data_IF_994507658151
#
_entry.id   IF_994507658151
#
_cell.length_a   1.000
_cell.length_b   1.000
_cell.length_c   1.000
_cell.angle_alpha   90.00
_cell.angle_beta   90.00
_cell.angle_gamma   90.00
#
_symmetry.space_group_name_H-M   'P 1'
#
loop_
_entity.id
_entity.type
_entity.pdbx_description
1 polymer ?
#
# COMPACT_ATOMS: atom_id res chain seq x y z
N UNK A 1 0.41 8.52 -2.46
CA UNK A 1 -0.63 7.40 -1.94
C UNK A 1 -1.89 8.33 -2.44
N UNK A 2 -2.42 7.63 -3.02
CA UNK A 2 -3.64 7.86 -4.00
C UNK A 2 -5.21 7.24 -3.85
N UNK A 3 -6.27 7.32 -3.19
CA UNK A 3 -7.19 6.51 -2.89
C UNK A 3 -7.68 6.14 -4.19
N UNK A 4 -8.68 4.83 -4.12
CA UNK A 4 -9.30 4.38 -5.30
C UNK A 4 -10.68 4.80 -5.05
N UNK A 5 -11.42 4.69 -3.58
CA UNK A 5 -12.73 5.72 -3.92
C UNK A 5 -12.61 6.95 -4.11
N UNK A 6 -11.70 7.88 -4.77
CA UNK A 6 -12.11 9.16 -5.05
C UNK A 6 -12.78 8.96 -6.52
N UNK A 7 -13.51 9.70 -7.21
CA UNK A 7 -13.81 10.12 -7.88
C UNK A 7 -13.11 10.43 -9.12
N UNK A 8 -12.03 10.69 -8.55
CA UNK A 8 -10.68 11.54 -9.58
C UNK A 8 -9.79 10.64 -9.72
N UNK A 9 -9.78 9.34 -9.31
CA UNK A 9 -8.78 8.83 -9.10
C UNK A 9 -8.14 8.15 -10.20
N UNK A 10 -8.45 7.88 -11.30
CA UNK A 10 -7.64 7.64 -12.51
C UNK A 10 -7.12 8.62 -13.24
N UNK A 11 -7.68 10.17 -13.19
CA UNK A 11 -6.50 11.15 -12.85
C UNK A 11 -5.62 11.51 -12.07
N UNK A 12 -5.62 11.47 -11.07
CA UNK A 12 -4.34 11.71 -10.15
C UNK A 12 -3.75 10.56 -10.74
N UNK A 13 -3.84 9.55 -11.00
CA UNK A 13 -2.83 8.51 -11.54
C UNK A 13 -2.30 8.85 -12.39
N UNK A 14 -2.37 9.48 -13.74
CA UNK A 14 -2.06 9.74 -14.50
C UNK A 14 -1.54 11.03 -14.60
N UNK A 15 -1.38 12.05 -13.48
CA UNK A 15 -1.09 13.14 -13.57
C UNK A 15 0.27 12.88 -12.61
N UNK A 16 0.50 11.35 -11.31
CA UNK A 16 1.19 11.10 -10.91
C UNK A 16 2.50 10.89 -11.99
N UNK A 17 1.99 9.62 -12.73
CA UNK A 17 2.80 9.03 -13.88
C UNK A 17 3.79 10.18 -14.80
N UNK A 18 3.07 11.19 -15.10
CA UNK A 18 3.07 12.37 -16.20
C UNK A 18 3.84 12.95 -15.05
N UNK A 19 4.41 13.30 -14.03
CA UNK A 19 4.92 14.05 -12.93
C UNK A 19 6.23 13.14 -12.34
N UNK A 20 6.03 11.88 -13.16
CA UNK A 20 7.14 11.05 -13.04
C UNK A 20 7.65 10.76 -11.90
N UNK A 21 6.31 10.44 -10.65
CA UNK A 21 6.50 10.01 -9.18
C UNK A 21 7.08 8.57 -9.28
N UNK A 22 8.03 8.41 -8.74
CA UNK A 22 8.78 7.08 -8.58
C UNK A 22 8.07 5.65 -8.34
N UNK A 23 6.70 6.05 -7.18
CA UNK A 23 5.71 5.21 -6.59
C UNK A 23 4.70 5.70 -6.48
N UNK A 24 3.57 4.46 -7.10
CA UNK A 24 2.17 5.29 -6.63
C UNK A 24 1.63 4.16 -5.92
N UNK A 25 1.48 4.20 -4.09
CA UNK A 25 0.57 3.58 -3.17
C UNK A 25 -1.06 3.53 -3.57
N UNK A 26 -1.34 2.39 -3.66
CA UNK A 26 -2.75 3.01 -3.75
C UNK A 26 -3.92 2.02 -3.24
N UNK A 27 -4.99 2.39 -2.23
CA UNK A 27 -5.56 1.91 -1.15
C UNK A 27 -6.96 2.48 -1.07
N UNK A 28 -7.76 2.07 -0.05
CA UNK A 28 -9.29 2.77 -0.15
C UNK A 28 -10.17 2.01 -0.83
N UNK A 29 -10.00 0.61 -1.45
CA UNK A 29 -10.54 0.20 -2.39
C UNK A 29 -9.43 -0.75 -3.05
N UNK A 30 -9.69 -1.96 -3.93
CA UNK A 30 -9.12 -2.50 -4.70
C UNK A 30 -8.89 -1.63 -6.22
N UNK A 31 -7.27 -1.66 -6.33
CA UNK A 31 -6.82 -0.43 -7.31
C UNK A 31 -6.93 -1.30 -8.92
N UNK A 32 -7.84 -2.33 -9.24
CA UNK A 32 -7.75 -3.39 -10.00
C UNK A 32 -7.66 -2.63 -11.73
N UNK A 33 -7.78 -1.61 -12.00
CA UNK A 33 -7.81 -0.84 -13.12
C UNK A 33 -6.38 0.58 -12.62
N UNK A 34 -5.49 -0.12 -11.73
CA UNK A 34 -3.95 0.70 -11.87
C UNK A 34 -3.34 0.63 -13.04
N UNK A 35 -3.06 -0.47 -13.45
CA UNK A 35 -1.66 -1.06 -14.41
C UNK A 35 -2.64 -0.78 -15.92
N UNK A 36 -4.00 -0.91 -15.91
CA UNK A 36 -4.32 -0.56 -17.21
C UNK A 36 -4.33 1.48 -17.45
N UNK A 37 -4.94 2.26 -16.54
CA UNK A 37 -4.45 3.35 -16.63
C UNK A 37 -3.04 4.32 -16.66
N UNK A 38 -2.21 3.32 -16.29
CA UNK A 38 -1.00 3.25 -16.46
C UNK A 38 -0.18 3.11 -18.21
N UNK A 39 -0.58 1.83 -18.67
CA UNK A 39 -0.60 1.42 -19.78
C UNK A 39 -0.86 2.51 -20.84
N UNK A 40 -2.53 2.63 -20.44
CA UNK A 40 -2.69 3.95 -21.56
C UNK A 40 -2.31 5.09 -21.25
N UNK A 41 -1.90 5.63 -20.18
CA UNK A 41 -0.82 6.83 -19.75
C UNK A 41 0.24 6.64 -20.89
N UNK A 42 1.44 5.60 -20.53
CA UNK A 42 2.24 5.25 -21.60
C UNK A 42 2.32 5.85 -23.06
N UNK A 43 1.25 4.83 -23.11
CA UNK A 43 0.62 4.63 -24.84
C UNK A 43 0.33 6.23 -25.27
N UNK A 44 -0.27 6.80 -24.40
CA UNK A 44 -0.92 8.15 -25.26
C UNK A 44 -0.11 9.17 -25.30
N UNK A 45 1.46 8.77 -23.77
CA UNK A 45 2.30 9.93 -24.20
C UNK A 45 3.41 9.46 -25.13
N UNK A 46 3.23 8.50 -25.80
CA UNK A 46 4.48 7.59 -25.97
C UNK A 46 5.84 7.62 -25.42
N UNK A 47 5.89 7.56 -24.23
CA UNK A 47 7.05 7.30 -23.27
C UNK A 47 6.85 6.58 -21.83
N UNK A 48 8.20 5.81 -21.77
CA UNK A 48 8.03 4.73 -21.07
C UNK A 48 8.09 5.55 -19.51
N UNK A 49 7.28 5.44 -18.61
CA UNK A 49 7.34 5.66 -17.35
C UNK A 49 8.16 4.45 -16.46
N UNK A 50 8.62 4.75 -15.51
CA UNK A 50 9.34 4.16 -14.59
C UNK A 50 8.47 4.20 -13.40
N UNK A 51 7.58 5.34 -12.90
CA UNK A 51 6.47 5.09 -11.67
C UNK A 51 6.19 3.24 -11.35
N UNK A 52 6.49 2.96 -10.16
CA UNK A 52 5.94 1.56 -9.77
C UNK A 52 4.78 1.89 -9.34
N UNK A 53 3.80 0.52 -9.47
CA UNK A 53 2.29 0.18 -8.65
C UNK A 53 2.51 -0.47 -7.57
N UNK A 54 1.84 0.07 -6.52
CA UNK A 54 2.23 -0.35 -5.16
C UNK A 54 0.66 -0.60 -4.69
N UNK A 55 0.07 -2.09 -4.55
CA UNK A 55 -1.18 -2.02 -3.94
C UNK A 55 -1.26 -2.08 -2.65
N UNK A 56 -2.47 -0.87 -1.72
CA UNK A 56 -2.47 -1.59 -0.18
C UNK A 56 -3.29 -2.60 -0.27
N UNK A 57 -3.21 -3.69 0.82
CA UNK A 57 -4.26 -4.86 1.25
C UNK A 57 -4.12 -4.58 2.92
N UNK A 58 -5.07 -5.87 2.65
CA UNK A 58 -5.33 -6.21 4.29
C UNK A 58 -5.15 -7.63 4.43
N UNK A 59 -4.89 -8.51 3.26
CA UNK A 59 -4.52 -9.45 3.31
C UNK A 59 -4.11 -10.57 2.21
N UNK A 60 -3.16 -11.72 2.24
CA UNK A 60 -2.75 -12.70 1.48
C UNK A 60 -3.54 -12.68 0.64
N UNK A 61 -4.94 -13.20 0.63
CA UNK A 61 -6.26 -13.42 -0.12
C UNK A 61 -6.16 -11.88 -1.22
N UNK A 62 -6.16 -10.98 -0.35
CA UNK A 62 -6.51 -9.46 -1.67
C UNK A 62 -4.77 -9.27 -2.32
N UNK A 63 -3.71 -9.85 -1.86
CA UNK A 63 -2.43 -9.37 -2.74
C UNK A 63 -2.84 -10.74 -4.17
N UNK A 64 -3.05 -11.79 -3.63
CA UNK A 64 -3.07 -13.02 -4.42
C UNK A 64 -4.51 -12.84 -6.13
N UNK A 65 -5.38 -11.97 -5.38
CA UNK A 65 -6.42 -11.31 -6.25
C UNK A 65 -6.45 -10.56 -7.03
N UNK A 66 -5.44 -9.30 -6.74
CA UNK A 66 -4.93 -8.37 -7.21
C UNK A 66 -3.81 -8.78 -7.89
N UNK A 67 -2.85 -9.53 -8.15
CA UNK A 67 -1.57 -10.01 -8.56
C UNK A 67 -2.50 -10.61 -10.27
N UNK A 68 -3.40 -11.51 -9.98
CA UNK A 68 -4.10 -12.41 -10.85
C UNK A 68 -4.68 -11.68 -11.87
N UNK A 69 -5.08 -10.41 -11.47
CA UNK A 69 -6.23 -9.74 -11.93
C UNK A 69 -5.26 -8.50 -13.02
N UNK A 70 -4.37 -8.03 -12.49
CA UNK A 70 -3.54 -7.23 -13.14
C UNK A 70 -2.43 -7.85 -14.44
N UNK A 71 -1.87 -9.16 -14.08
CA UNK A 71 -1.19 -10.23 -14.63
C UNK A 71 -2.88 -10.73 -15.99
N UNK A 72 -3.79 -10.84 -15.68
CA UNK A 72 -4.64 -11.05 -16.87
C UNK A 72 -5.22 -10.00 -17.60
N UNK A 73 -5.04 -8.84 -17.55
CA UNK A 73 -5.49 -7.51 -18.07
C UNK A 73 -4.63 -7.06 -19.01
N UNK A 74 -3.16 -7.17 -17.97
CA UNK A 74 -2.24 -5.62 -18.62
C UNK A 74 -1.02 -6.73 -18.60
N UNK A 75 -0.42 -8.25 -18.05
CA UNK A 75 0.70 -8.71 -17.95
C UNK A 75 1.31 -7.98 -16.90
N UNK A 76 0.82 -6.69 -15.77
CA UNK A 76 1.83 -6.33 -14.97
C UNK A 76 1.20 -7.12 -13.60
N UNK A 77 2.88 -7.53 -13.21
CA UNK A 77 2.72 -8.00 -12.01
C UNK A 77 3.03 -6.61 -10.88
N UNK A 78 2.21 -6.24 -9.76
CA UNK A 78 2.85 -5.28 -8.60
C UNK A 78 4.49 -5.21 -8.40
N UNK A 79 4.39 -4.41 -8.16
CA UNK A 79 5.56 -4.24 -7.44
C UNK A 79 6.34 -4.20 -5.90
N UNK A 80 5.17 -3.76 -5.36
CA UNK A 80 5.53 -4.55 -4.04
C UNK A 80 3.97 -4.82 -3.61
N UNK A 81 3.61 -4.93 -2.10
CA UNK A 81 2.51 -4.69 -1.80
C UNK A 81 2.76 -4.14 0.04
N UNK A 82 1.60 -3.07 0.33
CA UNK A 82 1.64 -2.43 1.43
C UNK A 82 0.30 -3.36 2.26
N UNK A 83 0.82 -4.18 3.41
CA UNK A 83 0.01 -4.26 4.39
C UNK A 83 -0.74 -3.73 5.06
N UNK A 84 -1.90 -3.76 5.43
CA UNK A 84 -2.20 -2.16 6.50
C UNK A 84 -3.18 -3.82 7.23
N UNK A 85 -2.82 -3.37 8.41
CA UNK A 85 -3.51 -3.66 10.19
C UNK A 85 -3.99 -2.97 10.31
N UNK A 86 -4.94 -3.55 11.41
CA UNK A 86 -6.66 -2.95 12.03
C UNK A 86 -5.86 -1.71 12.85
N UNK A 87 -4.77 -0.93 13.13
CA UNK A 87 -4.77 -0.11 13.64
C UNK A 87 -3.97 0.88 12.64
N UNK A 88 -4.12 0.58 11.13
CA UNK A 88 -3.80 1.81 10.25
C UNK A 88 -4.92 3.40 10.52
N UNK A 89 -4.80 4.05 9.83
CA UNK A 89 -5.71 5.02 9.63
C UNK A 89 -6.58 5.26 8.78
N UNK A 90 -8.08 6.07 8.70
CA UNK A 90 -8.53 6.01 7.23
C UNK A 90 -9.05 5.26 6.87
N UNK A 91 -9.47 4.55 5.86
CA UNK A 91 -10.52 3.66 4.97
C UNK A 91 -9.74 2.41 5.37
N UNK A 92 -10.28 1.62 6.57
CA UNK A 92 -10.02 0.24 6.70
C UNK A 92 -10.63 -1.04 6.07
N UNK A 93 -9.91 -2.09 5.49
CA UNK A 93 -10.26 -3.21 5.19
C UNK A 93 -10.53 -4.25 5.99
N UNK A 94 -11.53 -3.65 7.22
CA UNK A 94 -11.85 -4.38 8.23
C UNK A 94 -13.40 -4.41 8.91
N UNK A 95 -14.08 -5.35 9.17
CA UNK A 95 -15.16 -4.95 9.73
C UNK A 95 -14.60 -4.61 11.06
N UNK A 96 -15.57 -3.64 11.94
CA UNK A 96 -15.58 -3.50 13.09
C UNK A 96 -15.13 -4.68 14.39
N UNK A 97 -15.73 -6.06 14.13
CA UNK A 97 -15.18 -7.21 14.78
C UNK A 97 -13.90 -7.65 14.58
N UNK A 98 -13.00 -7.39 13.48
CA UNK A 98 -12.06 -7.88 13.16
C UNK A 98 -10.98 -6.63 13.68
N UNK A 99 -11.56 -5.49 14.09
CA UNK A 99 -10.29 -4.69 14.60
C UNK A 99 -9.52 -5.02 15.70
N UNK A 100 -10.53 -5.53 16.78
CA UNK A 100 -10.11 -5.62 18.00
C UNK A 100 -9.50 -7.40 17.88
N UNK A 101 -10.23 -7.97 17.07
CA UNK A 101 -9.52 -9.23 17.36
C UNK A 101 -8.05 -10.03 16.98
N UNK A 102 -7.30 -10.14 17.35
CA UNK A 102 -5.97 -10.33 17.62
C UNK A 102 -5.23 -11.35 16.13
N UNK A 103 -6.31 -12.35 15.48
CA UNK A 103 -6.12 -12.75 14.59
C UNK A 103 -5.92 -11.91 13.57
N UNK A 104 -6.85 -10.66 13.41
CA UNK A 104 -6.26 -9.67 12.54
C UNK A 104 -5.05 -8.81 12.73
N UNK A 105 -4.27 -8.99 13.76
CA UNK A 105 -3.10 -8.22 14.31
C UNK A 105 -2.25 -8.15 13.02
N UNK A 106 -1.19 -6.95 12.63
CA UNK A 106 -0.25 -7.10 11.96
C UNK A 106 0.90 -8.15 11.94
N UNK A 107 0.57 -8.11 13.02
CA UNK A 107 1.80 -9.53 13.08
C UNK A 107 1.72 -10.91 12.69
N UNK A 108 0.00 -11.08 12.46
CA UNK A 108 -0.61 -12.20 11.90
C UNK A 108 -0.84 -12.11 10.41
N UNK A 109 -0.99 -10.52 9.85
CA UNK A 109 -1.16 -10.25 8.35
C UNK A 109 0.22 -10.52 7.70
N UNK A 110 1.15 -9.64 8.27
CA UNK A 110 2.45 -10.05 7.53
C UNK A 110 2.93 -11.07 7.17
N UNK A 111 3.42 -12.07 7.89
CA UNK A 111 3.97 -13.34 7.39
C UNK A 111 2.73 -13.97 6.48
N UNK A 112 1.59 -14.06 6.46
CA UNK A 112 0.54 -14.31 6.02
C UNK A 112 0.54 -14.03 4.49
N UNK A 113 0.99 -12.94 4.38
CA UNK A 113 0.67 -12.25 2.97
C UNK A 113 2.24 -11.99 2.82
N UNK A 114 3.37 -12.33 3.21
CA UNK A 114 4.82 -12.33 2.98
C UNK A 114 4.36 -14.35 2.43
N UNK A 115 3.78 -15.26 2.69
CA UNK A 115 3.82 -16.78 2.36
C UNK A 115 2.91 -16.56 1.06
N UNK A 116 1.71 -15.82 1.10
CA UNK A 116 1.10 -15.18 -0.24
C UNK A 116 1.82 -15.05 -1.65
N UNK A 117 2.97 -14.15 -1.30
CA UNK A 117 3.66 -13.22 -2.24
C UNK A 117 4.69 -14.48 -2.63
N UNK A 118 5.19 -15.42 -2.05
CA UNK A 118 6.16 -16.06 -2.80
C UNK A 118 5.79 -16.72 -4.19
N UNK A 119 4.81 -17.51 -4.50
CA UNK A 119 4.18 -18.12 -5.85
C UNK A 119 4.07 -17.08 -6.53
N UNK A 120 3.71 -15.71 -5.94
CA UNK A 120 3.93 -14.47 -7.47
C UNK A 120 4.97 -14.18 -7.64
N UNK A 121 6.02 -14.18 -6.99
CA UNK A 121 7.64 -13.94 -7.23
C UNK A 121 8.42 -14.79 -7.67
N UNK A 122 8.17 -16.32 -7.81
CA UNK A 122 8.31 -16.98 -8.89
C UNK A 122 8.18 -17.18 -10.00
N UNK A 123 6.47 -16.45 -10.17
CA UNK A 123 5.94 -16.48 -11.53
C UNK A 123 6.50 -14.83 -11.90
N UNK A 124 7.14 -14.04 -10.97
CA UNK A 124 7.27 -12.70 -11.82
C UNK A 124 8.81 -12.78 -12.03
N UNK A 125 9.87 -14.07 -11.60
CA UNK A 125 10.75 -14.43 -11.73
C UNK A 125 11.74 -13.11 -10.81
N UNK A 126 11.20 -12.04 -9.52
CA UNK A 126 11.85 -11.32 -9.09
C UNK A 126 10.86 -10.92 -8.18
N UNK A 127 11.92 -10.54 -6.82
CA UNK A 127 11.27 -9.93 -5.71
C UNK A 127 9.87 -8.95 -5.66
N UNK A 128 9.06 -9.40 -4.63
CA UNK A 128 8.07 -8.36 -5.18
C UNK A 128 7.74 -7.82 -3.02
N UNK A 129 8.22 -6.85 -2.69
CA UNK A 129 8.34 -6.44 -1.70
C UNK A 129 7.03 -6.41 -0.81
N UNK A 130 7.30 -6.54 0.34
CA UNK A 130 5.70 -6.97 1.31
C UNK A 130 6.52 -5.82 2.67
N UNK A 131 5.52 -4.86 2.49
CA UNK A 131 5.74 -3.52 3.48
C UNK A 131 4.44 -3.48 4.47
N UNK A 132 4.41 -3.60 6.21
CA UNK A 132 3.81 -3.60 6.79
C UNK A 132 3.45 -2.04 6.90
N UNK A 133 2.28 -2.27 7.74
CA UNK A 133 1.75 -0.63 7.78
C UNK A 133 0.53 -0.50 8.58
N UNK A 134 0.25 0.22 9.62
CA UNK A 134 -0.83 0.58 10.82
C UNK A 134 -0.30 0.28 12.07
N UNK A 135 -0.13 1.04 12.78
CA UNK A 135 0.12 1.08 14.13
C UNK A 135 1.64 1.02 14.76
N UNK A 136 2.62 0.89 13.81
CA UNK A 136 4.00 0.68 13.37
C UNK A 136 4.51 2.33 14.14
N UNK A 137 5.26 2.76 14.88
CA UNK A 137 5.59 3.90 15.47
C UNK A 137 7.26 3.86 16.30
N UNK A 138 7.57 3.02 16.95
CA UNK A 138 9.15 3.06 16.90
C UNK A 138 10.07 2.40 15.98
N UNK A 139 11.59 2.10 16.44
CA UNK A 139 12.34 1.54 15.83
C UNK A 139 12.64 -0.01 15.99
N UNK A 140 11.88 -0.09 17.14
CA UNK A 140 11.68 -1.57 17.91
C UNK A 140 10.30 -2.30 17.14
N UNK A 141 9.11 -1.17 16.65
CA UNK A 141 7.76 -1.96 15.76
C UNK A 141 8.42 -2.24 14.47
N UNK A 142 9.58 -1.31 13.55
CA UNK A 142 10.36 -1.29 12.63
C UNK A 142 11.17 -2.58 12.56
N UNK A 143 12.19 -2.91 13.76
CA UNK A 143 12.30 -4.66 13.71
C UNK A 143 11.42 -5.49 13.88
N UNK A 144 10.59 -5.57 14.76
CA UNK A 144 9.89 -6.36 15.01
C UNK A 144 9.03 -6.97 13.75
N UNK A 145 8.48 -5.79 12.44
CA UNK A 145 7.99 -6.26 11.51
C UNK A 145 8.85 -6.73 10.33
N UNK A 146 9.97 -6.27 10.26
CA UNK A 146 11.00 -6.95 9.66
C UNK A 146 11.74 -8.16 9.71
N UNK A 147 11.63 -8.85 10.96
CA UNK A 147 11.47 -10.49 11.49
C UNK A 147 10.69 -10.75 11.21
N UNK A 148 9.01 -10.05 11.53
CA UNK A 148 8.24 -11.38 10.53
C UNK A 148 8.14 -11.17 8.94
N UNK A 149 9.51 -10.71 8.28
CA UNK A 149 9.64 -11.21 6.87
C UNK A 149 9.06 -9.84 5.82
N UNK A 150 9.08 -9.01 6.36
CA UNK A 150 8.88 -7.19 6.08
C UNK A 150 9.57 -6.89 5.33
N UNK A 151 9.55 -6.54 4.26
CA UNK A 151 11.08 -5.24 3.52
C UNK A 151 11.00 -4.02 4.35
N UNK A 152 9.77 -3.52 4.94
CA UNK A 152 9.96 -2.71 5.05
C UNK A 152 8.59 -1.68 5.69
N UNK A 153 8.46 -0.55 6.03
CA UNK A 153 7.12 -0.37 7.28
C UNK A 153 6.89 0.84 6.56
N UNK A 154 5.34 1.46 6.28
CA UNK A 154 4.96 2.50 6.01
C UNK A 154 4.52 3.12 7.38
N UNK A 155 4.84 4.66 8.25
CA UNK A 155 4.57 5.13 8.70
C UNK A 155 4.03 6.72 9.09
N UNK A 156 2.57 7.08 9.26
CA UNK A 156 2.27 7.84 9.28
C UNK A 156 1.93 8.97 10.36
N UNK A 157 1.31 8.32 11.42
CA UNK A 157 1.29 9.14 12.85
C UNK A 157 2.08 9.80 13.23
N UNK A 158 3.63 9.29 13.61
CA UNK A 158 4.56 9.35 13.79
C UNK A 158 5.51 10.68 13.13
N UNK A 159 5.06 11.02 11.99
CA UNK A 159 5.24 12.43 11.16
C UNK A 159 4.68 13.75 11.09
N UNK A 160 2.98 13.09 11.92
CA UNK A 160 2.59 14.32 12.21
C UNK A 160 2.26 15.50 13.18
N UNK A 161 3.02 14.87 14.21
CA UNK A 161 3.83 16.52 14.98
C UNK A 161 4.73 16.42 14.91
N UNK A 162 5.15 16.38 13.38
CA UNK A 162 6.69 16.83 13.47
C UNK A 162 6.65 18.56 12.92
N UNK A 163 7.91 19.03 12.74
CA UNK A 163 7.82 20.51 11.86
C UNK A 163 8.33 20.39 10.76
N UNK A 164 8.49 19.31 10.08
CA UNK A 164 8.03 19.08 8.50
C UNK A 164 6.75 18.97 7.98
N UNK A 165 5.96 18.61 9.05
CA UNK A 165 4.47 18.41 8.55
C UNK A 165 3.63 19.60 8.10
N UNK A 166 3.02 20.13 7.08
CA UNK A 166 2.67 21.59 6.85
C UNK A 166 1.35 21.32 7.67
N UNK A 167 0.77 20.47 7.77
CA UNK A 167 -0.59 20.50 8.59
C UNK A 167 -0.67 21.68 9.58
N UNK A 168 -2.08 21.91 9.79
CA UNK A 168 -2.41 23.39 11.00
C UNK A 168 -2.07 22.78 12.02
N UNK A 169 -1.59 23.41 13.16
CA UNK A 169 -1.02 23.06 14.34
C UNK A 169 -1.83 22.87 15.53
N UNK A 170 -3.14 22.97 15.42
CA UNK A 170 -4.22 22.33 16.05
C UNK A 170 -4.47 20.64 15.89
N UNK A 171 -4.52 20.75 14.58
CA UNK A 171 -4.91 19.20 14.04
C UNK A 171 -3.18 18.32 14.51
N UNK A 172 -2.26 18.90 14.43
CA UNK A 172 -1.39 18.15 15.21
C UNK A 172 -0.84 18.33 16.66
N UNK A 173 -1.77 19.08 17.04
CA UNK A 173 -2.01 19.33 18.66
C UNK A 173 -2.95 18.09 18.86
N UNK A 174 -4.28 17.96 18.13
CA UNK A 174 -5.26 16.78 18.67
C UNK A 174 -4.39 15.46 18.66
N UNK A 175 -3.63 14.89 17.87
CA UNK A 175 -2.54 13.90 17.99
C UNK A 175 -1.93 13.63 19.48
N UNK A 176 -1.43 14.85 19.60
CA UNK A 176 -0.58 14.77 20.93
C UNK A 176 -1.08 14.88 22.07
N UNK A 177 -2.76 15.16 21.79
CA UNK A 177 -3.69 14.93 23.36
C UNK A 177 -4.29 13.73 23.22
N UNK A 178 -4.24 12.92 22.32
CA UNK A 178 -5.13 11.85 22.14
C UNK A 178 -4.07 10.65 22.61
#
# INVERSE_FOLDING_TARGET
>A
NIMVALTTFAEMVRTSIEAKADVIFSGAGLPMDLPKIFNETCERKKEEFKTKLVPIISSGRAATLIARKWMASTGYMPDAFVVEGPKAGGHLGFSPEHIVDPNYALEQLVPQVVEAVKPLEDKAGRAIPVIAAGGVYTGEDIKKYMDLGASGVQMGTRFVATYECDADDRFKQAYIDA
#
